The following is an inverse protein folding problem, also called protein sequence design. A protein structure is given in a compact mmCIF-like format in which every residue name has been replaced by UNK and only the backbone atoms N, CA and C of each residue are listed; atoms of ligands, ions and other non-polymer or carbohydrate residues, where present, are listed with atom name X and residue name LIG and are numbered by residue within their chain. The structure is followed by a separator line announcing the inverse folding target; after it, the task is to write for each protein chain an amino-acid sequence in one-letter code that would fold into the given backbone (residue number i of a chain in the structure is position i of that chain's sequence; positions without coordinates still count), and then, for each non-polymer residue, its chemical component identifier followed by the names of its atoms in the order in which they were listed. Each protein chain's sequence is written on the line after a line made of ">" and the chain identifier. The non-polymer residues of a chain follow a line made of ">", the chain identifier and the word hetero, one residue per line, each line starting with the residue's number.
data_IF_066068628286
#
_entry.id   IF_066068628286
#
_cell.length_a   1.000
_cell.length_b   1.000
_cell.length_c   1.000
_cell.angle_alpha   90.00
_cell.angle_beta   90.00
_cell.angle_gamma   90.00
#
_symmetry.space_group_name_H-M   'P 1'
#
loop_
_entity.id
_entity.type
_entity.pdbx_description
1 polymer ?
#
# COMPACT_ATOMS: atom_id res chain seq x y z
N UNK A 1 28.45 2.45 49.70
CA UNK A 1 27.12 3.30 49.52
C UNK A 1 26.89 3.99 48.46
N UNK A 2 27.29 3.20 46.71
CA UNK A 2 26.37 2.87 45.79
C UNK A 2 25.22 3.81 45.53
N UNK A 3 25.99 4.32 44.43
CA UNK A 3 25.09 5.34 43.45
C UNK A 3 24.75 4.19 42.35
N UNK A 4 23.59 4.22 41.76
CA UNK A 4 22.77 3.56 41.32
C UNK A 4 22.12 4.29 39.88
N UNK A 5 23.26 3.60 38.36
CA UNK A 5 22.63 4.57 37.78
C UNK A 5 21.45 3.37 37.14
N UNK A 6 20.47 3.84 36.72
CA UNK A 6 19.05 3.17 36.27
C UNK A 6 19.59 3.67 34.41
N UNK A 7 19.63 2.02 34.11
CA UNK A 7 20.23 1.88 32.67
C UNK A 7 18.75 1.01 32.65
N UNK A 8 18.44 1.27 31.84
CA UNK A 8 16.77 0.66 31.29
C UNK A 8 17.19 -0.21 30.04
N UNK A 9 17.28 -1.33 30.04
CA UNK A 9 17.50 -2.34 29.25
C UNK A 9 16.24 -2.24 28.08
N UNK A 10 16.79 -2.23 26.99
CA UNK A 10 15.80 -2.62 25.67
C UNK A 10 15.85 -4.25 25.25
N UNK A 11 14.39 -4.94 25.24
CA UNK A 11 14.95 -6.17 24.93
C UNK A 11 15.06 -6.34 23.62
N UNK A 12 16.51 -6.84 22.79
CA UNK A 12 17.05 -7.35 21.80
C UNK A 12 15.69 -8.63 21.36
N UNK A 13 15.58 -8.37 20.63
CA UNK A 13 15.31 -9.53 19.13
C UNK A 13 14.23 -9.52 17.99
N UNK A 14 13.96 -9.36 17.28
CA UNK A 14 13.68 -9.49 16.06
C UNK A 14 14.09 -9.11 14.69
N UNK A 15 14.93 -10.76 14.03
CA UNK A 15 15.73 -11.27 13.10
C UNK A 15 15.05 -10.28 11.81
N UNK A 16 15.41 -9.04 11.01
CA UNK A 16 15.24 -8.67 9.90
C UNK A 16 16.08 -9.77 9.01
N UNK A 17 15.97 -10.59 8.53
CA UNK A 17 16.39 -11.45 7.20
C UNK A 17 15.48 -10.52 6.42
N UNK A 18 16.52 -9.24 5.55
CA UNK A 18 15.78 -8.76 4.68
C UNK A 18 16.77 -10.09 3.42
N UNK A 19 15.37 -10.29 2.97
CA UNK A 19 15.39 -11.12 1.93
C UNK A 19 16.12 -10.40 0.61
N UNK A 20 17.12 -9.52 1.02
CA UNK A 20 18.21 -8.90 -0.26
C UNK A 20 18.88 -9.49 -1.59
N UNK A 21 18.84 -11.06 -1.02
CA UNK A 21 19.72 -11.93 -2.23
C UNK A 21 19.03 -12.20 -3.16
N UNK A 22 17.41 -12.11 -3.57
CA UNK A 22 17.19 -12.64 -4.78
C UNK A 22 16.81 -11.93 -5.99
N UNK A 23 17.23 -10.75 -6.38
CA UNK A 23 17.42 -9.62 -7.49
C UNK A 23 18.74 -9.76 -7.77
N UNK A 24 19.90 -10.31 -7.00
CA UNK A 24 20.85 -10.35 -8.00
C UNK A 24 20.97 -11.67 -9.03
N UNK A 25 20.60 -12.65 -8.71
CA UNK A 25 20.15 -13.51 -9.79
C UNK A 25 20.27 -13.53 -11.10
N UNK A 26 18.82 -12.67 -11.14
CA UNK A 26 18.28 -12.80 -12.28
C UNK A 26 19.20 -12.29 -13.86
N UNK A 27 20.42 -11.45 -13.75
CA UNK A 27 21.16 -11.41 -14.76
C UNK A 27 22.17 -12.44 -15.30
N UNK A 28 22.62 -12.77 -14.45
CA UNK A 28 24.10 -14.11 -13.76
C UNK A 28 23.42 -15.21 -14.47
N UNK A 29 21.55 -15.40 -14.43
CA UNK A 29 20.73 -16.54 -14.73
C UNK A 29 20.57 -16.57 -16.16
N UNK A 30 20.19 -15.13 -16.50
CA UNK A 30 19.71 -15.08 -17.96
C UNK A 30 21.58 -15.23 -18.59
N UNK A 31 22.65 -14.76 -18.39
CA UNK A 31 23.80 -15.06 -19.30
C UNK A 31 24.37 -16.31 -19.08
N UNK A 32 24.02 -17.38 -17.92
CA UNK A 32 24.21 -18.76 -17.53
C UNK A 32 23.36 -19.45 -18.89
N UNK A 33 21.95 -19.50 -19.15
CA UNK A 33 21.56 -20.17 -19.85
C UNK A 33 21.29 -19.39 -21.28
N UNK A 34 21.65 -18.08 -21.28
CA UNK A 34 22.20 -17.71 -22.69
C UNK A 34 23.58 -19.03 -23.20
N UNK A 35 24.54 -18.93 -21.98
CA UNK A 35 25.60 -19.61 -22.70
C UNK A 35 25.73 -21.30 -22.79
N UNK A 36 24.23 -21.74 -22.16
CA UNK A 36 23.85 -22.91 -22.12
C UNK A 36 23.50 -23.39 -23.78
N UNK A 37 22.73 -22.26 -23.75
CA UNK A 37 22.32 -22.32 -25.14
C UNK A 37 23.33 -22.02 -26.53
N UNK A 38 23.87 -21.49 -26.15
CA UNK A 38 25.19 -21.49 -27.25
C UNK A 38 25.70 -22.82 -26.99
N UNK A 39 25.72 -23.62 -26.25
CA UNK A 39 26.68 -24.52 -25.39
C UNK A 39 26.14 -26.13 -27.00
N UNK A 40 24.45 -26.07 -26.46
CA UNK A 40 23.78 -26.73 -26.97
C UNK A 40 23.65 -26.62 -28.47
N UNK A 41 24.07 -24.95 -28.97
CA UNK A 41 23.60 -24.76 -30.44
C UNK A 41 24.99 -25.06 -31.69
N UNK A 42 25.90 -24.70 -30.59
CA UNK A 42 27.34 -25.78 -31.43
C UNK A 42 27.90 -26.99 -31.49
N UNK A 43 27.02 -27.61 -30.37
CA UNK A 43 26.88 -29.35 -30.38
C UNK A 43 26.16 -29.49 -31.77
N UNK A 44 24.70 -29.26 -31.43
CA UNK A 44 23.89 -29.48 -32.58
C UNK A 44 24.37 -29.35 -33.96
N UNK A 45 25.32 -28.16 -34.45
CA UNK A 45 26.03 -28.11 -35.64
C UNK A 45 27.18 -28.42 -35.57
N UNK A 46 27.59 -29.04 -34.59
CA UNK A 46 28.58 -30.74 -35.22
C UNK A 46 28.33 -31.75 -35.43
N UNK A 47 27.07 -32.01 -34.95
CA UNK A 47 26.37 -33.16 -34.96
C UNK A 47 26.08 -32.88 -36.30
N UNK A 48 25.82 -31.93 -37.30
CA UNK A 48 24.44 -31.69 -38.21
C UNK A 48 25.96 -31.70 -39.53
N UNK A 49 27.21 -30.85 -38.49
CA UNK A 49 28.46 -31.38 -39.75
C UNK A 49 28.54 -32.36 -39.73
N UNK A 50 28.64 -33.28 -38.80
CA UNK A 50 29.20 -34.79 -38.95
C UNK A 50 28.60 -35.66 -39.50
N UNK A 51 26.96 -35.61 -39.84
CA UNK A 51 25.97 -36.02 -40.42
C UNK A 51 26.13 -35.95 -41.97
N UNK A 52 26.44 -34.34 -42.43
CA UNK A 52 26.41 -33.88 -43.70
C UNK A 52 27.75 -33.66 -44.59
N UNK A 53 28.81 -33.96 -43.74
CA UNK A 53 29.94 -34.24 -44.20
C UNK A 53 30.71 -35.75 -44.69
N UNK A 54 30.13 -36.63 -44.09
CA UNK A 54 30.38 -38.15 -44.60
C UNK A 54 29.87 -38.20 -45.46
N UNK A 55 29.05 -37.62 -45.97
CA UNK A 55 27.71 -38.10 -47.67
C UNK A 55 28.56 -37.60 -48.39
N UNK A 56 29.85 -36.79 -48.38
CA UNK A 56 30.39 -36.07 -49.62
C UNK A 56 31.65 -37.37 -50.03
N UNK A 57 32.48 -37.82 -48.73
CA UNK A 57 33.88 -38.21 -48.76
C UNK A 57 33.51 -39.75 -49.19
N UNK A 58 32.79 -40.57 -48.87
CA UNK A 58 32.49 -42.24 -48.95
C UNK A 58 32.35 -42.57 -50.40
N UNK A 59 31.90 -41.60 -51.19
CA UNK A 59 31.40 -42.75 -52.70
C UNK A 59 33.04 -42.39 -53.73
N UNK A 60 34.01 -42.37 -53.01
CA UNK A 60 35.04 -42.51 -54.20
C UNK A 60 36.55 -42.87 -53.45
N UNK A 61 36.53 -43.62 -53.25
CA UNK A 61 37.83 -44.77 -52.76
C UNK A 61 37.46 -46.25 -52.49
N UNK A 62 38.18 -46.83 -53.88
CA UNK A 62 38.36 -48.37 -53.39
C UNK A 62 37.33 -49.13 -53.77
N UNK A 63 37.65 -50.56 -54.35
CA UNK A 63 38.69 -50.94 -55.60
C UNK A 63 37.69 -52.12 -55.63
N UNK A 64 38.04 -52.58 -56.90
CA UNK A 64 37.68 -53.80 -57.59
C UNK A 64 39.24 -55.09 -56.44
N UNK A 65 38.65 -55.98 -56.52
CA UNK A 65 38.97 -57.00 -56.19
C UNK A 65 38.25 -58.64 -55.66
N UNK A 66 38.36 -59.25 -55.99
CA UNK A 66 38.07 -61.08 -55.56
C UNK A 66 36.89 -61.36 -56.16
N UNK A 67 36.64 -61.89 -57.41
CA UNK A 67 36.33 -63.14 -58.19
C UNK A 67 37.28 -64.02 -58.37
N UNK A 68 36.93 -65.19 -57.17
CA UNK A 68 38.03 -66.44 -57.35
C UNK A 68 38.76 -66.71 -56.19
N UNK A 69 38.02 -67.34 -55.35
CA UNK A 69 38.28 -69.16 -54.93
C UNK A 69 38.90 -69.36 -53.55
N UNK A 70 38.59 -70.23 -53.13
CA UNK A 70 39.00 -71.23 -51.95
C UNK A 70 37.79 -72.08 -51.90
N UNK A 71 37.91 -73.16 -51.79
CA UNK A 71 38.25 -74.12 -51.89
C UNK A 71 38.33 -75.15 -50.53
N UNK A 72 37.60 -76.36 -50.00
CA UNK A 72 37.44 -77.34 -49.64
C UNK A 72 37.36 -78.58 -50.04
N UNK A 73 38.27 -79.22 -49.89
CA UNK A 73 38.42 -80.54 -50.35
C UNK A 73 38.01 -81.97 -49.27
N UNK A 74 37.95 -82.90 -50.37
CA UNK A 74 37.75 -84.06 -49.19
C UNK A 74 36.06 -84.71 -49.54
N UNK A 75 35.83 -85.73 -49.90
CA UNK A 75 36.25 -87.08 -50.28
C UNK A 75 34.99 -87.81 -51.51
N UNK A 76 36.11 -88.34 -52.54
CA UNK A 76 35.66 -89.15 -53.02
C UNK A 76 34.98 -90.22 -52.28
N UNK A 77 33.73 -91.30 -52.46
CA UNK A 77 33.47 -92.36 -52.52
C UNK A 77 32.80 -92.68 -53.71
N UNK A 78 32.58 -93.35 -54.30
CA UNK A 78 31.79 -93.85 -55.37
C UNK A 78 30.83 -94.98 -54.69
N UNK A 79 29.76 -94.41 -54.23
CA UNK A 79 28.56 -95.74 -53.68
C UNK A 79 27.26 -94.94 -54.14
N UNK A 80 26.79 -95.78 -55.01
CA UNK A 80 25.54 -95.30 -56.07
C UNK A 80 24.59 -96.01 -54.78
N UNK A 81 23.92 -94.93 -54.01
CA UNK A 81 22.56 -95.06 -53.05
C UNK A 81 22.63 -93.33 -52.74
N UNK A 82 20.95 -92.93 -53.46
CA UNK A 82 20.29 -91.58 -52.81
C UNK A 82 20.39 -90.95 -51.10
N UNK A 83 21.09 -89.31 -51.48
CA UNK A 83 21.05 -88.69 -49.89
C UNK A 83 20.69 -87.28 -50.34
N UNK A 84 19.19 -87.67 -50.68
CA UNK A 84 18.09 -86.63 -51.05
C UNK A 84 17.37 -86.22 -49.95
N UNK A 85 16.63 -87.06 -48.85
CA UNK A 85 15.62 -86.61 -48.22
C UNK A 85 16.63 -85.95 -46.61
N UNK A 86 17.70 -85.88 -46.33
CA UNK A 86 18.10 -85.79 -45.21
C UNK A 86 18.33 -84.19 -45.19
N UNK A 87 18.79 -83.72 -46.14
CA UNK A 87 19.45 -82.29 -46.73
C UNK A 87 17.90 -81.57 -46.60
N UNK A 88 16.79 -81.94 -47.19
CA UNK A 88 15.46 -81.66 -47.13
C UNK A 88 14.80 -81.28 -45.69
N UNK A 89 15.28 -82.52 -45.18
CA UNK A 89 14.06 -82.12 -43.99
C UNK A 89 15.54 -81.35 -42.41
N UNK A 90 16.62 -80.96 -42.84
CA UNK A 90 17.35 -80.06 -42.52
C UNK A 90 16.98 -78.94 -42.47
N UNK A 91 16.57 -78.18 -44.28
CA UNK A 91 16.34 -77.36 -44.64
C UNK A 91 14.99 -76.49 -44.05
N UNK A 92 13.92 -77.25 -44.00
CA UNK A 92 12.56 -77.43 -43.56
C UNK A 92 12.31 -76.99 -41.90
N UNK A 93 13.67 -77.74 -41.09
CA UNK A 93 13.84 -77.48 -39.58
C UNK A 93 14.13 -76.21 -39.58
N UNK A 94 15.14 -75.83 -40.49
CA UNK A 94 15.73 -74.06 -40.47
C UNK A 94 14.75 -73.41 -41.00
N UNK A 95 13.67 -73.56 -41.82
CA UNK A 95 12.89 -72.33 -41.78
C UNK A 95 12.09 -72.59 -41.24
N UNK A 96 11.38 -73.19 -40.73
CA UNK A 96 10.07 -73.50 -39.45
C UNK A 96 11.06 -72.74 -38.05
N UNK A 97 12.07 -72.93 -37.43
CA UNK A 97 13.55 -72.01 -36.63
C UNK A 97 12.87 -70.39 -37.33
N UNK A 98 13.07 -70.11 -38.38
CA UNK A 98 13.09 -68.51 -38.54
C UNK A 98 11.86 -68.14 -38.77
N UNK A 99 10.91 -68.88 -39.19
CA UNK A 99 9.33 -68.66 -39.08
C UNK A 99 8.57 -67.86 -37.63
N UNK A 100 9.50 -69.25 -36.69
CA UNK A 100 9.05 -68.66 -35.51
C UNK A 100 9.97 -67.83 -34.46
N UNK A 101 10.90 -67.59 -35.37
CA UNK A 101 11.84 -65.87 -34.83
C UNK A 101 11.36 -65.25 -35.27
N UNK A 102 10.54 -64.77 -36.41
CA UNK A 102 9.73 -63.76 -37.30
C UNK A 102 8.66 -63.72 -36.12
N UNK A 103 7.77 -64.58 -36.10
CA UNK A 103 6.91 -64.22 -35.34
C UNK A 103 6.81 -63.92 -33.54
N UNK A 104 8.08 -64.03 -33.16
CA UNK A 104 8.77 -63.92 -32.06
C UNK A 104 8.90 -62.12 -32.43
N UNK A 105 9.52 -61.95 -32.61
CA UNK A 105 10.32 -60.79 -33.19
C UNK A 105 8.97 -59.90 -33.68
N UNK A 106 8.17 -60.33 -34.40
CA UNK A 106 6.58 -59.46 -35.03
C UNK A 106 5.85 -59.29 -33.51
N UNK A 107 5.84 -59.79 -32.91
CA UNK A 107 5.24 -59.71 -31.25
C UNK A 107 5.66 -58.40 -30.43
N UNK A 108 7.36 -58.58 -30.62
CA UNK A 108 8.13 -57.30 -29.74
C UNK A 108 7.75 -56.31 -30.78
N UNK A 109 7.91 -56.14 -31.83
CA UNK A 109 7.76 -55.17 -32.39
C UNK A 109 5.89 -54.29 -32.21
N UNK A 110 5.02 -55.18 -32.26
CA UNK A 110 4.11 -54.82 -31.41
C UNK A 110 3.80 -54.47 -30.45
N UNK A 111 4.50 -54.67 -29.35
CA UNK A 111 4.58 -53.96 -27.69
C UNK A 111 5.40 -53.10 -28.02
N UNK A 112 6.56 -52.91 -28.86
CA UNK A 112 7.67 -51.50 -28.83
C UNK A 112 6.60 -50.79 -29.59
N UNK A 113 5.75 -50.65 -30.34
CA UNK A 113 4.30 -49.47 -31.10
C UNK A 113 3.79 -49.19 -30.08
N UNK A 114 2.97 -50.24 -28.77
CA UNK A 114 2.35 -49.76 -28.04
C UNK A 114 2.97 -48.99 -26.77
N UNK A 115 4.62 -49.52 -26.22
CA UNK A 115 5.14 -48.60 -25.42
C UNK A 115 5.26 -47.24 -26.42
N UNK A 116 5.51 -46.90 -27.39
CA UNK A 116 6.05 -45.69 -27.96
C UNK A 116 4.89 -44.54 -28.01
N UNK A 117 3.90 -45.38 -28.19
CA UNK A 117 2.83 -44.63 -27.75
C UNK A 117 2.35 -44.04 -26.58
N UNK A 118 2.61 -44.97 -25.51
CA UNK A 118 2.30 -44.68 -24.14
C UNK A 118 2.92 -43.49 -23.44
N UNK A 119 4.29 -44.04 -24.38
CA UNK A 119 5.47 -42.77 -24.28
C UNK A 119 5.06 -41.04 -24.32
N UNK A 120 4.63 -41.14 -25.83
CA UNK A 120 4.41 -40.14 -25.95
C UNK A 120 2.98 -39.27 -25.62
N UNK A 121 2.07 -40.61 -25.59
CA UNK A 121 0.57 -39.71 -24.73
C UNK A 121 0.94 -39.29 -23.48
N UNK A 122 1.72 -40.11 -22.70
CA UNK A 122 2.26 -39.84 -21.38
C UNK A 122 2.99 -38.43 -21.35
N UNK A 123 4.05 -38.22 -22.32
CA UNK A 123 4.56 -36.59 -22.45
C UNK A 123 4.07 -35.87 -22.75
N UNK A 124 2.65 -35.85 -23.50
CA UNK A 124 1.73 -34.94 -23.86
C UNK A 124 0.60 -34.74 -22.68
N UNK A 125 0.47 -35.74 -21.88
CA UNK A 125 -0.42 -35.44 -20.90
C UNK A 125 0.05 -34.55 -19.66
N UNK A 126 1.53 -35.20 -19.62
CA UNK A 126 2.37 -34.17 -18.75
C UNK A 126 2.53 -32.64 -19.11
N UNK A 127 2.46 -32.37 -20.11
CA UNK A 127 2.67 -30.96 -20.78
C UNK A 127 1.76 -30.31 -20.91
N UNK A 128 0.30 -31.14 -21.11
CA UNK A 128 -1.15 -30.24 -21.16
C UNK A 128 -0.86 -30.09 -19.69
N UNK A 129 -0.98 -31.08 -18.20
CA UNK A 129 -1.17 -31.16 -16.66
C UNK A 129 -0.07 -29.67 -16.17
N UNK A 130 0.98 -29.38 -16.88
CA UNK A 130 2.33 -28.10 -16.63
C UNK A 130 1.48 -27.00 -16.71
N UNK A 131 0.88 -27.33 -18.37
CA UNK A 131 0.24 -25.76 -18.75
C UNK A 131 -0.73 -25.55 -18.20
N UNK A 132 -1.54 -26.59 -17.64
CA UNK A 132 -2.92 -26.18 -17.05
C UNK A 132 -2.88 -25.29 -15.69
N UNK A 133 -1.77 -26.06 -15.00
CA UNK A 133 -1.04 -25.41 -13.50
C UNK A 133 -0.57 -24.22 -13.82
N UNK A 134 -0.33 -23.64 -14.44
CA UNK A 134 0.62 -22.61 -15.29
C UNK A 134 -0.25 -21.76 -15.28
N UNK A 135 -1.70 -21.80 -15.86
CA UNK A 135 -2.81 -20.82 -16.12
C UNK A 135 -3.60 -20.70 -14.91
N UNK A 136 -3.71 -21.70 -14.29
CA UNK A 136 -4.68 -21.67 -12.86
C UNK A 136 -3.73 -20.99 -11.89
N UNK A 137 -2.56 -20.74 -12.30
CA UNK A 137 -2.00 -20.38 -11.00
C UNK A 137 -1.56 -18.91 -11.19
N UNK A 138 -1.44 -18.21 -12.32
CA UNK A 138 -1.42 -17.16 -12.99
C UNK A 138 -2.86 -16.40 -12.71
N UNK A 139 -4.01 -17.02 -13.30
CA UNK A 139 -5.27 -16.50 -13.23
C UNK A 139 -5.64 -16.47 -11.28
N UNK A 140 -5.07 -17.17 -10.14
CA UNK A 140 -5.59 -17.28 -8.94
C UNK A 140 -4.81 -16.07 -8.50
N UNK A 141 -3.20 -15.66 -8.89
CA UNK A 141 -2.57 -15.12 -8.37
C UNK A 141 -2.73 -13.41 -8.55
N UNK A 142 -3.25 -13.32 -10.15
CA UNK A 142 -4.21 -11.91 -10.52
C UNK A 142 -5.16 -12.03 -10.05
N UNK A 143 -5.74 -12.72 -9.35
CA UNK A 143 -7.30 -12.24 -9.02
C UNK A 143 -6.97 -11.88 -7.20
N UNK A 144 -6.02 -12.44 -6.61
CA UNK A 144 -5.84 -12.51 -5.73
C UNK A 144 -5.04 -10.98 -5.25
N UNK A 145 -4.19 -10.43 -5.99
CA UNK A 145 -3.78 -9.44 -6.02
C UNK A 145 -4.47 -7.99 -6.25
N UNK A 146 -5.17 -8.25 -7.56
CA UNK A 146 -6.71 -7.54 -7.44
C UNK A 146 -7.65 -7.29 -6.26
N UNK A 147 -7.86 -8.47 -5.31
CA UNK A 147 -8.74 -8.33 -4.36
C UNK A 147 -7.71 -7.39 -3.72
N UNK A 148 -6.58 -7.98 -3.18
CA UNK A 148 -5.73 -7.12 -2.34
C UNK A 148 -5.41 -5.91 -2.39
N UNK A 149 -5.45 -5.24 -3.56
CA UNK A 149 -5.57 -3.87 -4.14
C UNK A 149 -6.96 -3.20 -3.79
N UNK A 150 -7.67 -3.84 -4.23
CA UNK A 150 -9.09 -3.35 -3.91
C UNK A 150 -9.74 -3.15 -2.34
N UNK A 151 -9.42 -3.99 -1.81
CA UNK A 151 -9.39 -4.48 -0.26
C UNK A 151 -8.50 -3.01 0.19
N UNK A 152 -7.13 -2.85 0.13
CA UNK A 152 -6.36 -1.89 -0.09
C UNK A 152 -7.32 -0.35 0.22
N UNK A 153 -7.74 -0.49 -1.06
CA UNK A 153 -8.21 0.95 -1.41
C UNK A 153 -9.57 1.60 -0.60
N UNK A 154 -10.30 0.28 -0.71
CA UNK A 154 -11.42 0.71 0.52
C UNK A 154 -10.93 0.83 1.63
N UNK A 155 -9.97 -0.07 2.35
CA UNK A 155 -9.35 0.73 3.44
C UNK A 155 -8.60 2.08 3.70
N UNK A 156 -7.83 2.47 2.80
CA UNK A 156 -7.50 3.79 2.38
C UNK A 156 -9.07 4.94 2.38
N UNK A 157 -9.95 4.20 1.37
CA UNK A 157 -10.98 5.39 1.89
C UNK A 157 -11.81 5.66 2.96
N UNK A 158 -12.03 4.26 3.69
CA UNK A 158 -12.83 4.57 4.87
C UNK A 158 -11.52 5.03 5.67
N UNK A 159 -10.68 4.90 5.71
CA UNK A 159 -9.45 5.97 6.91
C UNK A 159 -9.62 7.24 6.69
N UNK A 160 -9.95 7.74 5.10
CA UNK A 160 -9.86 9.19 5.08
C UNK A 160 -11.04 9.86 5.30
N UNK A 161 -12.10 8.61 4.75
CA UNK A 161 -13.53 9.16 5.25
C UNK A 161 -13.79 10.18 6.87
N UNK A 162 -12.59 8.76 7.67
CA UNK A 162 -13.57 8.73 9.16
C UNK A 162 -11.98 10.35 9.32
N UNK A 163 -11.12 9.82 9.02
CA UNK A 163 -10.43 11.52 9.28
C UNK A 163 -11.24 13.06 8.97
N UNK A 164 -11.74 12.95 7.65
CA UNK A 164 -12.65 14.20 7.52
C UNK A 164 -13.42 13.95 7.61
N UNK A 165 -14.43 13.11 8.74
CA UNK A 165 -15.30 13.41 9.45
C UNK A 165 -14.99 13.85 10.79
N UNK A 166 -14.08 13.37 11.23
CA UNK A 166 -12.97 13.83 12.86
C UNK A 166 -12.55 15.62 12.44
N UNK A 167 -12.09 16.00 11.60
CA UNK A 167 -11.80 17.08 11.13
C UNK A 167 -13.18 18.35 11.07
N UNK A 168 -14.00 17.42 10.31
CA UNK A 168 -15.45 18.11 10.26
C UNK A 168 -15.66 18.76 11.23
N UNK A 169 -15.84 17.79 12.43
CA UNK A 169 -16.94 17.52 13.98
C UNK A 169 -15.63 18.90 14.77
N UNK A 170 -14.57 19.13 14.66
CA UNK A 170 -13.56 19.94 14.87
C UNK A 170 -13.52 21.24 14.76
N UNK A 171 -13.71 20.99 13.74
CA UNK A 171 -13.87 22.76 12.75
C UNK A 171 -15.34 23.25 13.54
N UNK A 172 -16.41 22.25 13.58
CA UNK A 172 -17.42 23.08 13.44
C UNK A 172 -17.56 23.19 15.43
N UNK A 173 -17.32 22.33 15.97
CA UNK A 173 -16.90 22.79 17.57
C UNK A 173 -16.11 24.14 17.58
N UNK A 174 -15.25 23.93 17.25
CA UNK A 174 -14.33 25.62 17.11
C UNK A 174 -15.38 26.90 16.68
N UNK A 175 -15.94 26.59 15.53
CA UNK A 175 -17.00 27.70 14.85
C UNK A 175 -17.71 27.50 15.97
N UNK A 176 -18.53 26.98 16.71
CA UNK A 176 -19.69 27.22 18.26
C UNK A 176 -18.70 28.07 19.14
N UNK A 177 -17.51 27.39 19.45
CA UNK A 177 -16.78 28.22 20.60
C UNK A 177 -16.41 29.47 20.20
N UNK A 178 -16.00 29.96 18.37
CA UNK A 178 -15.95 31.20 18.01
C UNK A 178 -16.85 32.22 18.36
N UNK A 179 -18.28 31.92 18.12
CA UNK A 179 -19.27 32.28 18.22
C UNK A 179 -19.98 32.81 19.50
N UNK A 180 -19.31 32.24 20.28
CA UNK A 180 -19.99 32.41 21.60
C UNK A 180 -18.86 33.29 22.30
N UNK A 181 -17.57 32.86 22.00
CA UNK A 181 -16.83 34.47 22.17
C UNK A 181 -17.28 35.48 21.54
N UNK A 182 -17.34 35.62 20.39
CA UNK A 182 -18.07 36.90 19.82
C UNK A 182 -18.88 37.56 21.13
N UNK A 183 -19.90 37.03 21.12
CA UNK A 183 -21.39 36.88 22.13
C UNK A 183 -21.01 37.38 23.25
N UNK A 184 -19.84 37.05 23.62
CA UNK A 184 -19.35 37.11 25.06
C UNK A 184 -18.60 38.60 24.75
N UNK A 185 -17.40 39.15 23.59
CA UNK A 185 -17.29 40.06 23.45
C UNK A 185 -18.23 41.43 23.21
N UNK A 186 -19.04 41.39 22.63
CA UNK A 186 -20.34 41.89 22.17
C UNK A 186 -20.88 42.54 23.90
N UNK A 187 -21.23 41.18 24.83
CA UNK A 187 -21.76 41.91 26.01
C UNK A 187 -21.00 42.61 26.86
N UNK A 188 -19.51 42.51 26.71
CA UNK A 188 -18.20 42.89 27.23
C UNK A 188 -18.48 44.41 26.62
N UNK A 189 -18.26 44.86 25.55
CA UNK A 189 -18.84 46.20 24.87
C UNK A 189 -19.74 46.77 25.33
N UNK A 190 -20.92 46.51 25.09
CA UNK A 190 -22.06 46.57 25.87
C UNK A 190 -22.32 46.91 27.79
N UNK A 191 -21.93 46.23 27.98
CA UNK A 191 -21.49 46.54 29.84
C UNK A 191 -20.58 47.82 29.88
N UNK A 192 -19.37 47.70 29.04
CA UNK A 192 -18.32 48.73 29.10
C UNK A 192 -19.01 49.97 29.48
N UNK A 193 -19.73 50.06 27.86
CA UNK A 193 -20.75 51.52 27.61
C UNK A 193 -21.57 51.69 28.58
N UNK A 194 -22.35 50.49 29.18
CA UNK A 194 -23.10 51.12 30.13
C UNK A 194 -22.47 51.73 31.23
N UNK A 195 -21.41 51.18 31.98
CA UNK A 195 -21.02 51.49 32.76
C UNK A 195 -20.45 52.74 32.95
N UNK A 196 -19.34 53.33 31.73
CA UNK A 196 -19.22 54.31 31.05
C UNK A 196 -20.00 55.48 31.27
N UNK A 197 -21.60 55.21 30.38
CA UNK A 197 -22.67 55.95 30.82
C UNK A 197 -23.10 56.73 32.23
N UNK A 198 -22.81 55.78 32.66
CA UNK A 198 -22.87 55.66 34.57
C UNK A 198 -22.08 56.36 34.91
N UNK A 199 -20.72 56.49 34.61
CA UNK A 199 -19.38 57.27 35.59
C UNK A 199 -19.74 58.68 34.65
N UNK A 200 -19.77 59.18 33.55
CA UNK A 200 -20.32 60.16 33.16
C UNK A 200 -21.51 61.04 34.02
N UNK A 201 -22.93 60.36 34.29
CA UNK A 201 -23.89 60.64 35.12
C UNK A 201 -23.22 61.39 36.53
N UNK A 202 -22.46 60.40 37.33
CA UNK A 202 -21.98 60.44 38.19
C UNK A 202 -21.20 61.40 38.60
N UNK A 203 -20.56 61.98 37.59
CA UNK A 203 -19.26 63.28 37.85
C UNK A 203 -20.51 64.18 37.47
N UNK A 204 -21.50 64.06 36.29
CA UNK A 204 -22.09 65.70 36.60
C UNK A 204 -23.21 65.54 37.78
N UNK A 205 -23.37 64.83 38.69
CA UNK A 205 -24.37 64.79 39.21
C UNK A 205 -23.30 65.43 40.93
N UNK A 206 -22.20 64.50 41.01
CA UNK A 206 -21.07 65.36 41.51
C UNK A 206 -20.69 66.51 41.33
N UNK A 207 -20.41 67.46 40.26
CA UNK A 207 -20.73 68.68 39.88
C UNK A 207 -21.77 69.40 40.09
N UNK A 208 -22.67 68.91 39.72
CA UNK A 208 -24.06 69.58 40.42
C UNK A 208 -24.16 69.84 42.12
N UNK A 209 -24.16 68.79 42.81
CA UNK A 209 -24.32 68.48 44.11
C UNK A 209 -22.92 69.98 45.01
N UNK A 210 -21.63 69.83 44.26
CA UNK A 210 -20.52 71.07 44.47
C UNK A 210 -21.18 72.32 44.45
N UNK A 211 -21.54 72.74 42.82
CA UNK A 211 -22.17 73.84 43.16
C UNK A 211 -23.42 74.12 43.72
N UNK A 212 -23.86 73.52 44.71
CA UNK A 212 -25.44 73.60 45.47
C UNK A 212 -24.76 73.87 46.59
N UNK A 213 -23.94 72.91 47.22
CA UNK A 213 -23.09 73.23 48.43
C UNK A 213 -22.22 74.68 48.76
N UNK A 214 -21.20 75.17 47.40
CA UNK A 214 -21.08 76.61 47.20
C UNK A 214 -21.57 77.49 47.13
N UNK A 215 -23.40 77.49 46.70
CA UNK A 215 -24.09 78.57 46.31
C UNK A 215 -24.65 78.21 48.26
N UNK A 216 -24.88 77.21 48.91
CA UNK A 216 -25.44 77.42 50.43
C UNK A 216 -24.51 77.72 51.16
N UNK A 217 -22.60 77.91 50.91
CA UNK A 217 -22.00 78.15 51.89
C UNK A 217 -22.36 79.85 51.51
N UNK A 218 -22.73 80.25 50.11
CA UNK A 218 -22.42 82.21 49.90
C UNK A 218 -23.74 82.42 50.58
N UNK A 219 -24.95 81.15 50.97
CA UNK A 219 -25.94 82.35 50.86
C UNK A 219 -25.95 82.29 53.33
N UNK A 220 -25.64 81.31 53.22
CA UNK A 220 -25.43 81.23 54.60
C UNK A 220 -24.28 82.14 55.10
N UNK A 221 -23.61 83.28 54.82
CA UNK A 221 -23.04 84.47 55.14
C UNK A 221 -23.89 85.35 54.84
N UNK A 222 -25.26 85.38 54.05
CA UNK A 222 -25.82 86.52 54.26
C UNK A 222 -26.82 85.98 54.74
N UNK A 223 -27.55 86.77 56.27
CA UNK A 223 -28.24 85.47 57.14
C UNK A 223 -29.67 86.12 57.13
N UNK A 224 -30.46 86.63 55.82
CA UNK A 224 -31.75 87.15 55.41
C UNK A 224 -32.76 85.94 55.16
N UNK A 225 -32.04 84.54 54.20
CA UNK A 225 -32.90 83.83 53.46
C UNK A 225 -33.09 82.49 54.17
N UNK A 226 -33.43 82.44 55.24
CA UNK A 226 -33.27 81.12 56.19
C UNK A 226 -33.86 79.60 54.90
N UNK A 227 -35.12 80.32 54.00
CA UNK A 227 -36.01 79.19 53.58
C UNK A 227 -35.00 78.64 52.56
N UNK A 228 -34.41 79.96 51.41
CA UNK A 228 -33.64 79.18 51.00
C UNK A 228 -32.46 78.34 50.52
N UNK A 229 -32.21 78.54 52.29
CA UNK A 229 -30.94 77.44 52.35
C UNK A 229 -31.40 75.83 52.88
N UNK A 230 -32.53 76.04 53.33
CA UNK A 230 -33.16 74.47 53.58
C UNK A 230 -33.61 74.07 52.51
N UNK A 231 -34.25 74.45 51.17
CA UNK A 231 -34.77 74.17 50.33
C UNK A 231 -33.31 73.61 49.61
N UNK A 232 -32.29 74.42 49.31
CA UNK A 232 -30.89 73.73 48.38
C UNK A 232 -30.30 72.63 49.67
N UNK A 233 -30.58 72.79 50.91
CA UNK A 233 -30.15 71.74 51.72
C UNK A 233 -30.38 70.55 51.43
N UNK A 234 -31.92 70.29 51.01
CA UNK A 234 -32.92 69.33 50.96
C UNK A 234 -32.55 68.47 49.17
N UNK A 235 -31.98 69.39 48.17
CA UNK A 235 -31.86 69.17 46.85
C UNK A 235 -30.34 68.49 47.31
N UNK A 236 -29.35 68.92 48.02
CA UNK A 236 -27.89 68.42 48.19
C UNK A 236 -28.48 66.74 48.65
N UNK A 237 -29.23 66.92 49.58
CA UNK A 237 -29.45 65.04 50.85
C UNK A 237 -30.15 64.41 49.02
N UNK A 238 -31.37 64.95 48.27
CA UNK A 238 -31.49 63.93 47.33
C UNK A 238 -30.28 63.80 46.45
N UNK A 239 -29.77 64.75 46.29
CA UNK A 239 -28.16 64.28 45.04
C UNK A 239 -27.55 63.60 45.84
N UNK A 240 -26.84 63.71 46.56
CA UNK A 240 -26.29 62.60 47.53
C UNK A 240 -26.79 61.39 47.30
N UNK A 241 -28.18 61.03 47.68
CA UNK A 241 -29.06 59.79 47.62
C UNK A 241 -28.44 59.19 46.51
N UNK A 242 -28.92 60.01 45.43
CA UNK A 242 -29.17 59.40 43.92
C UNK A 242 -27.89 59.26 43.66
N UNK A 243 -26.38 59.92 44.01
CA UNK A 243 -25.21 59.51 43.78
C UNK A 243 -24.72 58.04 44.68
N UNK A 244 -25.03 57.91 45.90
CA UNK A 244 -24.97 56.77 46.38
C UNK A 244 -25.80 55.07 46.03
N UNK A 245 -26.79 55.64 45.32
CA UNK A 245 -27.63 54.46 44.60
C UNK A 245 -27.02 54.72 43.14
N UNK A 246 -26.47 55.43 42.63
CA UNK A 246 -25.79 55.16 41.34
C UNK A 246 -24.37 54.09 41.17
N UNK A 247 -23.50 54.70 42.85
CA UNK A 247 -22.74 54.45 42.69
C UNK A 247 -22.59 52.75 43.27
N UNK A 248 -24.06 52.06 43.55
CA UNK A 248 -24.17 50.87 43.90
C UNK A 248 -24.62 50.12 42.60
N UNK A 249 -25.19 50.66 41.68
CA UNK A 249 -25.00 49.85 40.76
C UNK A 249 -24.52 50.04 39.62
N UNK A 250 -23.25 50.87 39.66
CA UNK A 250 -21.84 50.93 38.95
C UNK A 250 -21.12 49.18 39.55
N UNK A 251 -20.88 49.72 40.97
CA UNK A 251 -20.35 48.55 41.43
C UNK A 251 -20.95 47.50 41.15
N UNK A 252 -22.18 47.04 40.80
CA UNK A 252 -22.82 45.89 40.62
C UNK A 252 -22.68 45.33 39.32
N UNK A 253 -22.80 46.41 38.28
CA UNK A 253 -22.46 46.18 36.68
C UNK A 253 -21.04 45.82 36.68
N UNK A 254 -19.90 46.75 37.05
CA UNK A 254 -18.54 46.62 37.28
C UNK A 254 -18.63 44.86 37.86
N UNK A 255 -18.82 44.28 38.60
CA UNK A 255 -18.82 42.90 39.15
C UNK A 255 -19.53 41.94 37.74
N UNK A 256 -20.71 42.54 37.08
CA UNK A 256 -21.16 41.69 36.21
C UNK A 256 -20.18 41.67 35.24
N UNK A 257 -19.76 42.75 34.85
CA UNK A 257 -18.48 42.86 33.84
C UNK A 257 -17.33 41.74 33.75
N UNK A 258 -16.65 41.79 35.47
CA UNK A 258 -15.44 40.93 35.62
C UNK A 258 -16.25 39.35 34.94
N UNK A 259 -17.13 38.87 35.49
CA UNK A 259 -17.98 37.72 35.44
C UNK A 259 -17.52 37.31 34.19
N UNK A 260 -17.85 38.35 32.91
CA UNK A 260 -17.97 38.04 31.69
C UNK A 260 -16.90 37.91 31.08
N UNK A 261 -16.00 38.84 31.60
CA UNK A 261 -14.88 39.09 31.13
C UNK A 261 -13.64 37.43 31.27
N UNK A 262 -14.07 36.84 32.67
CA UNK A 262 -13.35 35.74 33.32
C UNK A 262 -14.06 34.74 32.23
N UNK A 263 -15.22 34.73 32.09
CA UNK A 263 -15.77 33.64 30.77
C UNK A 263 -15.42 33.67 29.52
N UNK A 264 -14.97 34.95 29.11
CA UNK A 264 -14.31 35.02 27.98
C UNK A 264 -12.80 34.56 27.69
N UNK A 265 -12.19 34.68 29.08
CA UNK A 265 -11.04 34.31 28.84
C UNK A 265 -11.11 33.04 29.02
N UNK A 266 -11.95 32.01 29.52
CA UNK A 266 -11.94 30.89 29.55
C UNK A 266 -12.49 30.23 28.63
N UNK A 267 -12.71 30.56 27.87
CA UNK A 267 -13.49 30.30 26.35
C UNK A 267 -12.20 30.38 25.63
N UNK A 268 -11.19 31.22 25.53
CA UNK A 268 -10.35 31.57 24.82
C UNK A 268 -9.11 30.44 25.10
N UNK A 269 -9.36 30.31 26.25
CA UNK A 269 -8.32 29.14 26.55
C UNK A 269 -8.54 28.04 25.96
N UNK A 270 -9.72 27.21 25.75
CA UNK A 270 -10.35 26.22 25.18
C UNK A 270 -10.15 26.10 23.71
N UNK A 271 -10.11 27.42 23.33
CA UNK A 271 -9.91 27.92 21.89
C UNK A 271 -8.52 27.12 21.44
N UNK A 272 -7.17 27.93 22.64
CA UNK A 272 -6.33 27.23 22.61
C UNK A 272 -5.93 26.16 22.68
N UNK A 273 -6.38 25.44 23.58
CA UNK A 273 -6.41 24.31 23.53
C UNK A 273 -6.55 23.55 22.78
N UNK A 274 -8.02 23.52 22.05
CA UNK A 274 -8.39 22.82 20.48
C UNK A 274 -7.68 23.07 19.40
N UNK A 275 -7.21 24.53 19.38
CA UNK A 275 -5.78 24.89 18.38
C UNK A 275 -4.34 24.10 18.24
N UNK A 276 -4.39 23.65 19.36
CA UNK A 276 -3.14 22.93 19.70
C UNK A 276 -2.49 21.11 19.75
N UNK A 277 -4.12 20.83 19.16
CA UNK A 277 -4.37 19.09 18.93
C UNK A 277 -3.36 19.46 17.87
N UNK A 278 -2.77 18.31 17.52
CA UNK A 278 -1.94 18.06 16.84
C UNK A 278 -2.92 17.69 15.36
N UNK A 279 -2.35 18.18 14.75
CA UNK A 279 -3.15 18.45 12.76
C UNK A 279 -2.79 16.53 12.48
N UNK A 280 -3.25 15.71 11.97
CA UNK A 280 -2.83 14.32 11.36
C UNK A 280 -2.18 14.76 10.56
N UNK A 281 -0.70 14.52 10.37
CA UNK A 281 -0.10 14.97 9.25
C UNK A 281 -0.68 13.69 8.18
N UNK A 282 -1.10 14.17 7.26
CA UNK A 282 -1.92 13.48 6.46
C UNK A 282 -0.55 13.06 5.04
N UNK A 283 -0.01 12.05 5.49
CA UNK A 283 0.48 11.03 4.33
C UNK A 283 0.21 11.25 3.09
N UNK A 284 1.27 11.67 2.35
CA UNK A 284 0.97 12.01 1.23
C UNK A 284 0.90 10.43 0.43
N UNK A 285 -0.40 10.16 0.34
CA UNK A 285 -0.32 8.93 -1.10
C UNK A 285 0.02 8.92 -2.07
N UNK A 286 1.21 8.35 -2.26
CA UNK A 286 1.80 8.47 -3.97
C UNK A 286 0.63 7.51 -4.69
N UNK A 287 -0.36 7.99 -5.34
CA UNK A 287 -1.05 7.95 -6.20
C UNK A 287 -0.36 6.84 -7.36
N UNK A 288 -0.37 5.46 -7.09
CA UNK A 288 -0.02 4.66 -8.27
C UNK A 288 -0.72 4.21 -9.10
N UNK A 289 -1.87 5.48 -9.07
CA UNK A 289 -3.26 4.99 -10.55
C UNK A 289 -2.93 5.68 -11.53
N UNK A 290 -2.00 4.75 -12.13
CA UNK A 290 -1.56 5.24 -13.89
C UNK A 290 -1.13 4.06 -14.35
N UNK A 291 -0.58 3.04 -13.88
CA UNK A 291 -0.80 1.93 -14.74
C UNK A 291 -1.89 1.26 -15.36
N UNK A 292 -2.62 1.76 -16.17
CA UNK A 292 -3.54 0.91 -16.70
C UNK A 292 -3.13 -0.21 -17.08
N UNK A 293 -3.09 -1.39 -16.31
CA UNK A 293 -2.75 -2.88 -17.35
C UNK A 293 -4.02 -3.61 -17.36
N UNK A 294 -5.14 -2.89 -17.37
CA UNK A 294 -6.35 -3.42 -17.77
C UNK A 294 -5.92 -3.58 -19.10
N UNK A 295 -6.26 -5.01 -19.92
CA UNK A 295 -6.08 -5.65 -21.09
C UNK A 295 -5.03 -5.61 -21.71
N UNK A 296 -3.61 -5.56 -21.50
CA UNK A 296 -2.29 -5.60 -21.45
C UNK A 296 -1.95 -7.07 -20.97
N UNK A 297 -2.20 -8.41 -22.45
CA UNK A 297 -1.15 -9.25 -22.13
C UNK A 297 0.08 -8.97 -22.30
N UNK A 298 0.85 -9.98 -21.44
CA UNK A 298 2.03 -10.06 -21.22
C UNK A 298 2.92 -10.25 -22.49
N UNK A 299 2.35 -10.35 -23.40
CA UNK A 299 2.92 -10.10 -24.75
C UNK A 299 2.92 -8.58 -25.46
N UNK A 300 1.94 -7.83 -24.99
CA UNK A 300 1.82 -6.31 -25.41
C UNK A 300 2.99 -5.73 -24.54
N UNK A 301 2.95 -5.98 -23.46
CA UNK A 301 4.27 -5.08 -22.50
C UNK A 301 5.63 -5.81 -23.25
N UNK A 302 6.20 -6.74 -23.23
CA UNK A 302 7.17 -7.12 -23.74
C UNK A 302 7.45 -6.58 -25.12
N UNK A 303 6.49 -6.43 -26.29
CA UNK A 303 6.77 -5.93 -27.38
C UNK A 303 6.83 -4.50 -27.36
N UNK A 304 6.72 -3.84 -26.02
CA UNK A 304 7.11 -1.73 -26.19
C UNK A 304 8.72 -1.78 -25.78
N UNK A 305 8.97 -3.14 -25.38
CA UNK A 305 10.76 -3.08 -24.15
C UNK A 305 11.84 -3.10 -25.26
N UNK A 306 11.11 -3.51 -26.23
CA UNK A 306 11.95 -3.46 -28.19
C UNK A 306 12.06 -2.64 -28.46
N UNK A 307 11.36 -1.50 -28.74
CA UNK A 307 11.44 -0.16 -29.14
C UNK A 307 13.10 0.72 -28.26
#
# INVERSE_FOLDING_TARGET
>A
MTAVTVTTTVPLKGKIEDNSASYESTSAHIIEETEYVKKIRTTLEKIRNQIFKDEVRHNSTNHKQGAKHCGHIQNGFDSELDPSCCSLDLLMERIKGKDLQLLEMNKENEVLKIKLEASREAGAAALRNVAQRLFENYQTQSKEVRQKHEDSRHLLQVNTLEKEQKLKQHVENLNQIAEKLEEKHNQITELENLVQRMEKEKRTLLEKKLSLENKLLHLKSKATYAKSCQDLQKEIFLLQEQISHLQFVIHSQHQNLRSVIQENKELKTKVALWSETPRPKVSKAVSTSELKTEGMTPYLMLVRLRK
#
